data_IF_932325594674
#
_entry.id   IF_932325594674
#
_cell.length_a   1.000
_cell.length_b   1.000
_cell.length_c   1.000
_cell.angle_alpha   90.00
_cell.angle_beta   90.00
_cell.angle_gamma   90.00
#
_symmetry.space_group_name_H-M   'P 1'
#
loop_
_entity.id
_entity.type
_entity.pdbx_description
1 polymer ?
#
# COMPACT_ATOMS: atom_id res chain seq x y z
N UNK A 1 -29.19 6.43 16.85
CA UNK A 1 -28.30 6.21 16.61
C UNK A 1 -27.44 7.45 17.19
N UNK A 2 -26.21 7.62 18.03
CA UNK A 2 -25.57 8.66 18.50
C UNK A 2 -24.52 9.38 17.36
N UNK A 3 -24.65 10.15 16.72
CA UNK A 3 -23.09 10.71 15.62
C UNK A 3 -22.50 11.27 16.42
N UNK A 4 -21.12 10.96 16.86
CA UNK A 4 -20.04 11.51 17.55
C UNK A 4 -19.72 13.00 16.96
N UNK A 5 -19.73 14.35 17.02
CA UNK A 5 -19.85 15.48 16.76
C UNK A 5 -18.40 15.32 15.93
N UNK A 6 -17.92 16.17 15.23
CA UNK A 6 -16.64 16.34 14.70
C UNK A 6 -15.89 17.55 14.14
N UNK A 7 -16.18 18.45 15.18
CA UNK A 7 -16.24 19.75 15.79
C UNK A 7 -14.75 20.61 14.37
N UNK A 8 -13.88 19.84 14.74
CA UNK A 8 -12.94 19.89 14.00
C UNK A 8 -12.39 19.53 12.51
N UNK A 9 -13.77 18.72 12.07
CA UNK A 9 -13.60 18.36 11.04
C UNK A 9 -12.45 17.29 10.06
N UNK A 10 -11.92 16.98 11.37
CA UNK A 10 -10.49 16.14 11.12
C UNK A 10 -11.42 14.87 10.51
N UNK A 11 -12.21 14.16 11.00
CA UNK A 11 -12.51 12.76 10.56
C UNK A 11 -12.85 12.61 8.84
N UNK A 12 -13.80 14.44 8.42
CA UNK A 12 -13.96 14.49 7.50
C UNK A 12 -12.81 14.81 6.34
N UNK A 13 -11.98 15.09 6.89
CA UNK A 13 -10.69 16.01 6.08
C UNK A 13 -9.53 14.71 5.79
N UNK A 14 -9.87 13.57 6.56
CA UNK A 14 -8.46 12.26 6.30
C UNK A 14 -9.69 11.69 5.56
N UNK A 15 -11.05 11.28 5.63
CA UNK A 15 -11.73 10.52 4.59
C UNK A 15 -11.90 11.26 3.21
N UNK A 16 -11.98 12.57 2.94
CA UNK A 16 -11.67 13.20 1.52
C UNK A 16 -10.46 13.09 1.40
N UNK A 17 -9.59 13.27 2.24
CA UNK A 17 -8.15 12.58 1.15
C UNK A 17 -7.98 11.12 0.75
N UNK A 18 -8.52 10.19 1.89
CA UNK A 18 -8.59 8.75 0.93
C UNK A 18 -9.36 8.98 -0.10
N UNK A 19 -10.57 9.13 -0.50
CA UNK A 19 -11.31 8.94 -1.63
C UNK A 19 -10.54 10.13 -2.44
N UNK A 20 -10.38 11.12 -2.52
CA UNK A 20 -9.49 11.77 -3.40
C UNK A 20 -8.58 11.21 -3.67
N UNK A 21 -7.73 10.79 -2.97
CA UNK A 21 -6.36 10.05 -3.22
C UNK A 21 -6.13 9.01 -4.07
N UNK A 22 -7.22 7.89 -3.72
CA UNK A 22 -7.75 6.89 -4.24
C UNK A 22 -8.29 7.41 -5.44
N UNK A 23 -9.05 7.79 -5.39
CA UNK A 23 -10.14 8.04 -6.94
C UNK A 23 -9.13 8.81 -8.07
N UNK A 24 -7.92 9.39 -7.80
CA UNK A 24 -7.28 10.23 -8.54
C UNK A 24 -6.36 9.52 -8.85
N UNK A 25 -5.95 8.35 -8.07
CA UNK A 25 -4.83 7.16 -8.71
C UNK A 25 -5.66 6.36 -9.50
N UNK A 26 -6.50 5.93 -9.41
CA UNK A 26 -6.95 5.24 -10.23
C UNK A 26 -8.11 5.58 -11.67
N UNK A 27 -8.34 6.69 -11.83
CA UNK A 27 -8.51 7.84 -12.95
C UNK A 27 -7.19 8.36 -13.21
N UNK A 28 -6.00 8.53 -13.00
CA UNK A 28 -4.81 8.35 -13.70
C UNK A 28 -4.20 7.24 -14.13
N UNK A 29 -4.63 6.02 -13.58
CA UNK A 29 -4.19 4.89 -13.94
C UNK A 29 -4.94 4.47 -15.59
N UNK A 30 -6.32 4.40 -15.78
CA UNK A 30 -7.57 4.67 -16.53
C UNK A 30 -7.31 5.75 -17.65
N UNK A 31 -6.84 7.07 -17.24
CA UNK A 31 -6.91 7.74 -18.50
C UNK A 31 -4.77 7.49 -19.43
N UNK A 32 -4.18 6.88 -18.07
CA UNK A 32 -2.92 6.39 -18.77
C UNK A 32 -2.92 5.32 -19.52
N UNK A 33 -3.67 4.72 -20.03
CA UNK A 33 -4.30 3.29 -20.59
C UNK A 33 -3.58 2.05 -20.13
N UNK A 34 -3.50 1.98 -18.82
CA UNK A 34 -2.89 1.17 -17.43
C UNK A 34 -4.42 -0.06 -17.70
N UNK A 35 -3.81 -1.41 -17.67
CA UNK A 35 -4.91 -2.38 -17.42
C UNK A 35 -5.65 -1.85 -15.67
N UNK A 36 -6.94 -3.14 -15.84
CA UNK A 36 -7.36 -2.83 -14.85
C UNK A 36 -6.77 -3.11 -13.48
N UNK A 37 -6.46 -4.40 -13.33
CA UNK A 37 -5.22 -5.38 -12.47
C UNK A 37 -4.38 -3.46 -11.84
N UNK A 38 -3.54 -3.01 -12.91
CA UNK A 38 -3.22 -1.99 -12.96
C UNK A 38 -3.70 -0.66 -11.82
N UNK A 39 -4.92 -0.64 -12.51
CA UNK A 39 -5.90 0.43 -11.37
C UNK A 39 -6.15 0.16 -10.32
N UNK A 40 -6.73 -1.24 -10.19
CA UNK A 40 -6.63 -2.20 -9.06
C UNK A 40 -5.28 -1.49 -7.96
N UNK A 41 -4.25 -1.86 -8.38
CA UNK A 41 -3.20 -2.07 -7.51
C UNK A 41 -2.68 -0.59 -7.36
N UNK A 42 -2.56 0.68 -8.15
CA UNK A 42 -2.64 1.85 -8.08
C UNK A 42 -3.62 2.43 -6.91
N UNK A 43 -4.91 2.09 -7.26
CA UNK A 43 -5.58 2.47 -5.62
C UNK A 43 -5.00 2.13 -4.48
N UNK A 44 -5.39 0.72 -4.64
CA UNK A 44 -4.67 -0.01 -3.37
C UNK A 44 -3.78 0.65 -2.49
N UNK A 45 -2.65 1.07 -3.76
CA UNK A 45 -1.28 1.65 -3.38
C UNK A 45 -1.63 2.98 -2.45
N UNK A 46 -2.47 3.65 -3.21
CA UNK A 46 -2.78 5.25 -2.87
C UNK A 46 -3.47 5.32 -1.14
N UNK A 47 -4.58 3.52 -0.93
CA UNK A 47 -5.30 3.57 0.43
C UNK A 47 -4.35 3.37 1.09
N UNK A 48 -3.81 2.54 0.81
CA UNK A 48 -1.91 1.92 2.05
C UNK A 48 -1.17 3.25 2.22
N UNK A 49 -1.11 3.97 1.16
CA UNK A 49 -0.13 5.07 1.77
C UNK A 49 -0.59 6.44 2.52
N UNK A 50 -1.81 6.39 2.73
CA UNK A 50 -2.85 7.04 3.22
C UNK A 50 -3.17 7.20 5.12
N UNK A 51 -3.53 5.76 4.68
CA UNK A 51 -3.66 5.04 6.26
C UNK A 51 -2.36 4.42 7.23
N UNK A 52 -1.18 4.02 6.54
CA UNK A 52 0.31 3.53 6.74
C UNK A 52 1.13 4.62 7.28
N UNK A 53 1.55 5.45 6.25
CA UNK A 53 2.20 6.47 6.45
C UNK A 53 1.95 7.77 7.44
N UNK A 54 2.22 7.05 8.93
CA UNK A 54 1.58 7.92 9.94
C UNK A 54 3.16 8.21 10.70
N UNK A 55 4.50 8.53 9.83
CA UNK A 55 5.13 9.42 10.45
C UNK A 55 4.66 10.94 11.12
N UNK A 56 5.27 11.18 12.71
CA UNK A 56 5.09 12.14 12.86
C UNK A 56 5.46 13.86 12.69
N UNK A 57 6.61 13.59 11.47
CA UNK A 57 6.50 15.33 10.87
C UNK A 57 6.35 14.63 9.29
N UNK A 58 5.94 16.25 8.47
CA UNK A 58 5.53 15.96 7.42
C UNK A 58 6.90 15.82 6.76
N UNK A 59 8.06 16.27 6.94
CA UNK A 59 9.66 15.53 6.14
C UNK A 59 9.30 13.90 6.08
N UNK A 60 9.22 13.65 6.77
CA UNK A 60 9.65 12.01 7.34
C UNK A 60 8.20 11.32 6.92
N UNK A 61 6.83 11.88 6.49
CA UNK A 61 6.37 11.40 5.67
C UNK A 61 6.32 11.67 4.35
N UNK A 62 6.78 12.56 3.60
CA UNK A 62 7.56 12.57 2.45
C UNK A 62 8.23 11.41 2.00
N UNK A 63 9.28 11.08 2.59
CA UNK A 63 10.49 10.45 2.59
C UNK A 63 9.82 8.66 2.88
N UNK A 64 8.91 9.10 3.55
CA UNK A 64 8.31 7.52 3.72
C UNK A 64 7.04 6.91 2.46
N UNK A 65 6.71 7.91 2.15
CA UNK A 65 5.79 8.05 0.43
C UNK A 65 6.72 7.87 -0.27
N UNK A 66 7.79 8.20 -0.89
CA UNK A 66 8.71 7.74 -1.34
C UNK A 66 9.44 6.60 -1.37
N UNK A 67 9.77 5.78 -0.24
CA UNK A 67 10.33 4.86 -0.04
C UNK A 67 9.24 3.22 0.01
N UNK A 68 7.93 3.63 -0.35
CA UNK A 68 6.45 2.92 -0.51
C UNK A 68 6.99 1.93 -2.00
N UNK A 69 7.35 2.97 -3.07
CA UNK A 69 7.56 1.85 -4.26
C UNK A 69 8.66 1.24 -4.20
N UNK A 70 9.54 1.75 -3.39
CA UNK A 70 10.94 0.95 -3.44
C UNK A 70 10.91 -0.16 -2.84
N UNK A 71 9.63 -0.34 -1.79
CA UNK A 71 9.60 -1.51 -1.08
C UNK A 71 8.45 -2.66 -1.75
N UNK A 72 7.43 -2.08 -2.23
CA UNK A 72 6.55 -2.71 -3.21
C UNK A 72 6.71 -3.03 -4.65
N UNK A 73 7.98 -2.60 -5.03
CA UNK A 73 7.96 -3.13 -6.66
C UNK A 73 8.50 -4.03 -6.43
N UNK A 74 9.84 -4.27 -5.97
CA UNK A 74 10.27 -5.39 -5.78
C UNK A 74 9.55 -6.74 -5.45
N UNK A 75 8.57 -6.66 -4.61
CA UNK A 75 7.97 -7.43 -4.00
C UNK A 75 6.97 -8.18 -4.95
N UNK A 76 6.32 -6.89 -5.39
CA UNK A 76 5.50 -6.88 -7.07
C UNK A 76 5.63 -7.95 -8.16
N UNK A 77 7.35 -7.22 -8.79
CA UNK A 77 7.92 -8.08 -9.25
C UNK A 77 8.59 -9.49 -9.44
N UNK A 78 9.35 -9.98 -7.96
CA UNK A 78 8.79 -11.27 -7.23
C UNK A 78 8.22 -12.37 -7.52
N UNK A 79 6.40 -11.61 -6.60
CA UNK A 79 5.04 -12.38 -6.70
C UNK A 79 4.74 -12.57 -8.22
N UNK A 80 5.00 -12.10 -9.33
CA UNK A 80 4.50 -12.34 -10.50
C UNK A 80 5.62 -13.05 -11.10
N UNK A 81 6.53 -13.02 -10.61
CA UNK A 81 7.70 -13.73 -11.59
C UNK A 81 7.47 -15.92 -10.87
N UNK A 82 6.96 -15.39 -9.39
CA UNK A 82 6.98 -16.65 -9.17
C UNK A 82 5.18 -17.92 -8.86
N UNK A 83 4.73 -17.03 -10.14
CA UNK A 83 3.25 -17.51 -10.20
C UNK A 83 3.05 -18.92 -11.03
N UNK A 84 4.33 -19.71 -11.35
CA UNK A 84 4.12 -21.13 -11.69
C UNK A 84 4.94 -21.96 -10.66
N UNK A 85 4.93 -21.56 -9.38
CA UNK A 85 5.35 -22.10 -8.49
C UNK A 85 4.85 -22.15 -7.25
N UNK A 86 4.23 -22.63 -7.32
CA UNK A 86 2.96 -22.34 -5.76
C UNK A 86 4.20 -22.61 -3.96
N UNK A 87 4.80 -23.46 -4.02
CA UNK A 87 5.59 -23.86 -2.89
C UNK A 87 6.76 -22.48 -3.01
N UNK A 88 7.25 -22.33 -3.84
CA UNK A 88 8.09 -21.25 -3.84
C UNK A 88 8.22 -19.85 -3.34
N UNK A 89 6.63 -19.66 -4.14
CA UNK A 89 5.79 -18.63 -3.68
C UNK A 89 5.24 -18.47 -2.71
N UNK A 90 5.12 -19.14 -1.96
CA UNK A 90 4.30 -19.61 -0.30
C UNK A 90 5.58 -19.17 0.66
N UNK A 91 6.55 -19.58 -0.22
CA UNK A 91 8.27 -19.60 1.21
C UNK A 91 8.65 -17.97 0.84
N UNK A 92 8.46 -17.00 -0.63
CA UNK A 92 8.81 -15.89 -0.57
C UNK A 92 7.61 -15.41 0.15
N UNK A 93 6.43 -15.35 -0.21
CA UNK A 93 5.75 -14.65 0.70
C UNK A 93 5.58 -14.27 2.16
N UNK A 94 6.52 -15.55 2.67
CA UNK A 94 6.20 -15.86 4.05
C UNK A 94 7.56 -15.08 4.47
N UNK A 95 8.58 -15.26 3.71
CA UNK A 95 9.79 -14.23 3.91
C UNK A 95 9.59 -12.88 4.12
N UNK A 96 8.64 -12.17 3.03
CA UNK A 96 8.08 -11.00 2.72
C UNK A 96 7.55 -10.14 4.19
N UNK A 97 6.53 -11.07 4.60
CA UNK A 97 5.81 -10.89 6.11
C UNK A 97 6.85 -11.06 7.49
N UNK A 98 7.59 -11.78 7.28
CA UNK A 98 8.79 -11.57 8.66
C UNK A 98 10.13 -10.93 8.52
N UNK A 99 10.08 -10.30 7.23
CA UNK A 99 10.84 -9.41 6.64
C UNK A 99 9.98 -7.89 7.36
N UNK A 100 8.70 -7.92 6.52
CA UNK A 100 7.89 -6.55 7.23
C UNK A 100 7.53 -6.28 8.48
N UNK A 101 7.63 -7.80 9.47
CA UNK A 101 7.32 -7.62 11.24
C UNK A 101 8.59 -7.18 11.24
N UNK A 102 9.73 -7.84 10.68
CA UNK A 102 11.29 -7.63 11.39
C UNK A 102 11.39 -5.67 11.46
N UNK A 103 10.60 -5.23 10.40
CA UNK A 103 10.56 -4.07 9.80
C UNK A 103 9.94 -3.12 10.48
N UNK A 104 9.25 -3.52 11.86
CA UNK A 104 8.46 -2.77 12.58
C UNK A 104 9.13 -2.11 13.87
N UNK A 105 10.31 -2.59 14.01
CA UNK A 105 11.26 -2.23 15.01
C UNK A 105 11.87 -0.38 13.94
N UNK A 106 11.93 -0.18 13.06
CA UNK A 106 11.88 1.35 12.65
C UNK A 106 10.66 2.20 12.81
N UNK A 107 10.11 1.71 13.58
CA UNK A 107 8.57 2.46 14.10
C UNK A 107 7.73 2.66 13.30
N UNK A 108 7.06 3.94 12.92
CA UNK A 108 5.98 4.46 12.10
C UNK A 108 6.20 3.62 10.55
N UNK A 109 7.29 4.13 9.82
CA UNK A 109 8.15 4.22 8.78
C UNK A 109 7.95 2.38 8.51
N UNK A 110 9.09 1.87 9.82
CA UNK A 110 8.84 0.55 9.36
C UNK A 110 7.40 -0.41 9.17
N UNK A 111 6.53 -0.13 9.55
CA UNK A 111 5.48 -0.85 9.76
C UNK A 111 4.78 -0.17 8.69
N UNK A 112 4.43 1.29 7.96
CA UNK A 112 4.35 1.04 6.76
C UNK A 112 4.74 0.53 5.20
N UNK A 113 6.06 0.56 4.84
CA UNK A 113 6.84 -0.25 4.37
C UNK A 113 6.41 -1.47 4.46
N UNK A 114 6.56 -2.42 5.80
CA UNK A 114 5.68 -3.67 5.47
C UNK A 114 4.53 -4.15 5.28
N UNK A 115 3.86 -3.06 5.99
CA UNK A 115 2.12 -3.91 4.91
C UNK A 115 2.46 -3.59 3.70
N UNK A 116 2.74 -2.47 3.37
CA UNK A 116 2.92 -1.87 1.85
C UNK A 116 3.31 -2.98 1.46
N UNK A 117 4.36 -3.56 0.83
CA UNK A 117 5.28 -4.89 0.49
C UNK A 117 4.02 -6.13 1.01
N UNK A 118 4.09 -6.22 1.99
CA UNK A 118 2.95 -7.31 1.59
C UNK A 118 1.24 -7.86 1.01
N UNK A 119 1.07 -6.07 1.16
CA UNK A 119 -0.19 -6.02 0.19
C UNK A 119 0.56 -5.70 -1.35
N UNK A 120 1.35 -5.64 -1.47
CA UNK A 120 1.81 -5.34 -3.04
C UNK A 120 2.66 -7.28 -3.22
N UNK A 121 2.78 -7.86 -2.44
CA UNK A 121 2.94 -9.22 -2.91
C UNK A 121 1.60 -10.24 -2.60
N UNK A 122 0.76 -10.03 -1.82
CA UNK A 122 -0.79 -10.19 -1.91
C UNK A 122 -1.87 -10.44 -2.79
N UNK A 123 -1.79 -8.30 -3.28
CA UNK A 123 -2.49 -8.43 -4.59
C UNK A 123 -2.01 -9.27 -6.42
N UNK A 124 -0.98 -9.78 -6.40
CA UNK A 124 -0.67 -10.24 -7.52
C UNK A 124 -1.01 -11.64 -7.24
N UNK A 125 -1.54 -12.61 -6.39
CA UNK A 125 -2.21 -13.42 -5.93
C UNK A 125 -3.91 -13.66 -6.08
N UNK A 126 -4.12 -12.41 -5.69
CA UNK A 126 -6.07 -12.35 -5.37
C UNK A 126 -6.15 -12.18 -6.91
N UNK A 127 -5.38 -11.14 -8.11
CA UNK A 127 -5.58 -10.52 -9.43
C UNK A 127 -5.25 -11.49 -10.15
N UNK A 128 -4.61 -12.91 -9.97
CA UNK A 128 -3.90 -13.56 -10.37
C UNK A 128 -3.16 -13.07 -11.92
N UNK A 129 -2.60 -12.32 -11.21
CA UNK A 129 -1.09 -11.21 -12.07
C UNK A 129 0.26 -12.06 -11.81
#
# INVERSE_FOLDING_TARGET
MFTAPDPGRARLRNSARAVIGTGLAVAVAELAGLSLTASITGGLAALLALFTVLDADVRAQRVTTALLPVAGFPVLALATSLHGMPPVRDAAWLAVVFAGVYARRWGPRGHALGIFAFMMFFVTQFLHA
#
